data_IF_942520505627
#
_entry.id   IF_942520505627
#
_cell.length_a   1.000
_cell.length_b   1.000
_cell.length_c   1.000
_cell.angle_alpha   90.00
_cell.angle_beta   90.00
_cell.angle_gamma   90.00
#
_symmetry.space_group_name_H-M   'P 1'
#
loop_
_entity.id
_entity.type
_entity.pdbx_description
1 polymer ?
#
# COMPACT_ATOMS: atom_id res chain seq x y z
N UNK A 1 -10.11 -16.72 -27.16
CA UNK A 1 -10.38 -15.08 -26.84
C UNK A 1 -10.05 -15.11 -24.74
N UNK A 2 -10.72 -15.68 -24.65
CA UNK A 2 -10.07 -16.10 -22.69
C UNK A 2 -9.05 -17.07 -22.44
N UNK A 3 -8.44 -17.80 -23.19
CA UNK A 3 -6.98 -18.20 -23.73
C UNK A 3 -6.20 -17.35 -23.56
N UNK A 4 -6.16 -16.49 -24.65
CA UNK A 4 -5.32 -15.18 -24.84
C UNK A 4 -5.25 -13.97 -23.80
N UNK A 5 -6.55 -14.03 -23.51
CA UNK A 5 -6.57 -13.05 -22.01
C UNK A 5 -5.97 -13.53 -20.62
N UNK A 6 -5.86 -15.24 -20.28
CA UNK A 6 -5.36 -15.85 -19.68
C UNK A 6 -4.16 -15.82 -19.48
N UNK A 7 -3.22 -16.02 -20.80
CA UNK A 7 -1.62 -15.81 -21.37
C UNK A 7 -1.45 -14.32 -21.20
N UNK A 8 -2.35 -13.66 -21.31
CA UNK A 8 -1.50 -11.91 -21.22
C UNK A 8 -1.62 -11.66 -19.66
N UNK A 9 -2.29 -12.29 -18.94
CA UNK A 9 -2.49 -12.15 -17.40
C UNK A 9 -1.58 -12.50 -16.79
N UNK A 10 -0.83 -13.98 -17.36
CA UNK A 10 -0.01 -14.54 -16.51
C UNK A 10 1.37 -13.51 -16.82
N UNK A 11 1.59 -13.54 -18.28
CA UNK A 11 2.50 -12.32 -18.23
C UNK A 11 2.67 -11.21 -17.87
N UNK A 12 1.72 -10.41 -16.57
CA UNK A 12 1.47 -9.72 -16.35
C UNK A 12 1.65 -9.39 -15.36
N UNK A 13 1.43 -10.44 -14.49
CA UNK A 13 1.42 -11.20 -12.94
C UNK A 13 2.62 -12.12 -12.86
N UNK A 14 3.84 -11.87 -13.32
CA UNK A 14 5.13 -12.49 -13.31
C UNK A 14 5.67 -12.03 -11.57
N UNK A 15 6.34 -13.16 -11.32
CA UNK A 15 6.63 -13.15 -9.86
C UNK A 15 8.07 -12.44 -10.02
N UNK A 16 8.94 -12.25 -11.30
CA UNK A 16 10.30 -12.01 -11.44
C UNK A 16 9.60 -10.08 -11.13
N UNK A 17 8.51 -9.55 -11.58
CA UNK A 17 7.95 -7.88 -12.03
C UNK A 17 7.67 -7.78 -10.49
N UNK A 18 7.24 -8.28 -9.56
CA UNK A 18 6.94 -7.83 -8.17
C UNK A 18 7.44 -6.46 -7.40
N UNK A 19 8.50 -6.60 -7.50
CA UNK A 19 9.64 -5.51 -7.27
C UNK A 19 9.29 -4.26 -8.11
N UNK A 20 9.54 -5.07 -9.56
CA UNK A 20 8.93 -3.23 -10.62
C UNK A 20 7.62 -3.05 -10.59
N UNK A 21 6.70 -3.51 -10.10
CA UNK A 21 5.19 -2.73 -10.13
C UNK A 21 5.09 -2.47 -9.13
N UNK A 22 5.36 -3.01 -7.52
CA UNK A 22 5.42 -2.38 -6.69
C UNK A 22 5.87 -0.90 -6.52
N UNK A 23 7.39 -0.92 -6.78
CA UNK A 23 8.31 0.47 -6.74
C UNK A 23 7.78 1.48 -7.79
N UNK A 24 6.82 1.10 -8.99
CA UNK A 24 6.59 1.70 -10.24
C UNK A 24 4.88 2.42 -9.73
N UNK A 25 4.42 1.52 -8.95
CA UNK A 25 3.15 1.98 -8.24
C UNK A 25 3.31 2.95 -6.94
N UNK A 26 4.37 2.77 -6.20
CA UNK A 26 4.59 3.50 -4.81
C UNK A 26 5.00 4.78 -5.66
N UNK A 27 5.92 5.02 -6.56
CA UNK A 27 6.26 6.49 -7.03
C UNK A 27 5.46 6.79 -7.76
N UNK A 28 4.57 6.16 -8.46
CA UNK A 28 2.83 6.84 -8.69
C UNK A 28 2.24 7.24 -7.63
N UNK A 29 2.24 6.70 -6.43
CA UNK A 29 1.09 6.82 -5.23
C UNK A 29 1.86 8.35 -4.65
N UNK A 30 3.12 7.97 -4.57
CA UNK A 30 4.01 9.17 -3.89
C UNK A 30 3.90 10.52 -4.92
N UNK A 31 4.12 10.37 -6.21
CA UNK A 31 4.17 11.89 -6.98
C UNK A 31 2.50 12.37 -7.01
N UNK A 32 1.51 11.64 -6.62
CA UNK A 32 0.11 12.08 -6.47
C UNK A 32 0.13 12.56 -5.48
N UNK A 33 0.55 12.61 -4.15
CA UNK A 33 0.49 12.89 -3.08
C UNK A 33 1.35 14.18 -2.26
N UNK A 34 2.40 14.36 -3.10
CA UNK A 34 3.27 14.94 -2.86
C UNK A 34 3.44 16.59 -2.51
N UNK A 35 2.10 16.65 -2.93
CA UNK A 35 1.65 18.45 -2.24
C UNK A 35 1.02 18.45 -1.24
N UNK A 36 0.59 17.40 -0.95
CA UNK A 36 -0.23 17.18 0.98
C UNK A 36 1.01 16.78 1.40
N UNK A 37 1.74 15.81 1.17
CA UNK A 37 2.94 14.86 2.00
C UNK A 37 3.53 16.28 2.86
N UNK A 38 4.19 17.44 1.89
CA UNK A 38 5.11 18.18 2.47
C UNK A 38 5.12 18.35 3.64
N UNK A 39 6.51 18.19 4.41
CA UNK A 39 6.65 18.71 5.71
C UNK A 39 5.83 18.04 6.76
N UNK A 40 4.95 16.49 6.16
CA UNK A 40 4.38 15.38 6.95
C UNK A 40 5.19 14.02 7.31
N UNK A 41 5.23 13.84 8.33
CA UNK A 41 5.87 12.38 8.70
C UNK A 41 4.92 11.50 8.82
N UNK A 42 5.49 9.57 8.55
CA UNK A 42 4.88 8.94 8.79
C UNK A 42 4.51 8.77 10.30
N UNK A 43 2.90 8.21 10.24
CA UNK A 43 2.45 8.39 11.68
C UNK A 43 2.66 6.90 12.37
N UNK A 44 3.55 5.78 11.27
CA UNK A 44 4.19 4.87 12.06
C UNK A 44 5.26 4.71 12.39
N UNK A 45 6.33 5.00 11.55
CA UNK A 45 7.59 4.95 12.07
C UNK A 45 8.07 6.41 12.56
N UNK A 46 7.28 7.46 12.54
CA UNK A 46 7.52 9.10 12.42
C UNK A 46 8.76 9.51 11.44
N UNK A 47 9.03 8.59 10.47
CA UNK A 47 10.50 8.74 9.35
C UNK A 47 9.87 9.99 8.42
N UNK A 48 10.71 10.73 7.74
CA UNK A 48 10.21 12.07 6.89
C UNK A 48 9.86 11.42 5.55
N UNK A 49 9.46 12.15 4.28
CA UNK A 49 9.40 11.52 3.32
C UNK A 49 9.92 12.03 2.38
N UNK A 50 10.73 12.54 2.42
CA UNK A 50 11.70 13.54 1.28
C UNK A 50 13.20 12.33 1.39
N UNK A 51 13.28 11.55 2.13
CA UNK A 51 14.73 10.55 2.93
C UNK A 51 14.48 9.21 1.75
N UNK A 52 13.59 8.89 1.26
CA UNK A 52 13.78 7.33 0.33
C UNK A 52 12.14 7.05 -0.05
N UNK A 53 11.62 6.97 0.22
CA UNK A 53 10.35 6.03 -0.52
C UNK A 53 8.97 7.58 -0.96
N UNK A 54 9.10 8.18 0.12
CA UNK A 54 7.95 9.23 -0.27
C UNK A 54 7.06 8.75 0.67
N UNK A 55 6.00 9.77 1.13
CA UNK A 55 4.56 9.64 1.83
C UNK A 55 3.69 9.46 1.03
N UNK A 56 2.26 8.86 1.09
CA UNK A 56 0.97 8.90 0.76
C UNK A 56 -0.37 9.34 1.90
N UNK A 57 -1.00 9.85 1.26
CA UNK A 57 -2.42 10.02 1.76
C UNK A 57 -3.53 9.17 0.82
N UNK A 58 -4.12 8.22 1.10
CA UNK A 58 -5.40 7.37 0.70
C UNK A 58 -6.29 6.96 0.88
N UNK A 59 -6.39 8.28 2.41
CA UNK A 59 -7.82 7.21 3.26
C UNK A 59 -8.21 9.17 3.82
N UNK A 60 -9.68 8.87 4.55
CA UNK A 60 -10.38 10.01 5.20
C UNK A 60 -10.06 10.51 6.45
N UNK A 61 -8.56 10.07 6.84
CA UNK A 61 -7.98 10.79 7.94
C UNK A 61 -7.89 12.14 8.02
N UNK A 62 -7.74 13.16 9.06
CA UNK A 62 -7.56 14.33 8.86
C UNK A 62 -6.56 15.05 9.86
N UNK A 63 -6.40 16.33 9.63
CA UNK A 63 -4.88 16.84 10.21
C UNK A 63 -3.68 16.25 9.45
N UNK A 64 -2.57 15.82 10.30
CA UNK A 64 -1.45 15.14 10.56
C UNK A 64 -1.44 13.76 10.53
N UNK A 65 -3.18 12.81 10.77
CA UNK A 65 -2.79 11.56 10.57
C UNK A 65 -2.94 11.07 9.40
N UNK A 66 -2.60 9.38 9.04
CA UNK A 66 -3.18 8.82 7.93
C UNK A 66 -1.65 9.17 6.45
N UNK A 67 -0.85 9.74 7.24
CA UNK A 67 0.29 10.04 6.23
C UNK A 67 1.07 8.64 6.48
N UNK A 68 1.54 8.26 5.77
CA UNK A 68 2.55 6.89 5.70
C UNK A 68 3.25 6.82 4.10
N UNK A 69 4.49 5.92 4.67
CA UNK A 69 5.28 5.13 3.70
C UNK A 69 4.28 3.91 3.40
N UNK A 70 4.37 3.64 2.09
CA UNK A 70 3.21 2.26 1.67
C UNK A 70 4.09 1.41 1.60
N UNK A 71 5.31 1.55 1.68
CA UNK A 71 6.33 -0.03 2.84
C UNK A 71 5.60 -0.12 4.14
N UNK A 72 5.40 1.16 5.65
CA UNK A 72 4.66 0.83 6.70
C UNK A 72 3.75 0.46 6.28
N UNK A 73 2.71 1.09 5.48
CA UNK A 73 1.37 0.55 5.62
C UNK A 73 0.96 -1.05 5.16
N UNK A 74 1.77 -1.32 4.43
CA UNK A 74 1.97 -2.98 3.91
C UNK A 74 2.84 -4.18 4.72
N UNK A 75 3.53 -3.44 5.93
CA UNK A 75 4.48 -4.34 6.72
C UNK A 75 2.99 -4.57 8.01
N UNK A 76 2.34 -3.36 7.82
CA UNK A 76 1.01 -3.43 9.27
C UNK A 76 0.07 -4.54 8.55
N UNK A 77 -0.56 -4.24 7.62
CA UNK A 77 -1.06 -4.91 6.98
C UNK A 77 -1.07 -6.93 7.30
N UNK A 78 0.33 -7.01 6.74
CA UNK A 78 0.83 -8.12 6.62
C UNK A 78 0.99 -8.43 8.21
N UNK A 79 1.65 -8.23 8.76
CA UNK A 79 1.34 -8.17 10.56
C UNK A 79 -0.28 -8.41 10.94
N UNK A 80 -1.31 -7.77 10.51
CA UNK A 80 -2.51 -8.18 10.76
C UNK A 80 -3.26 -9.51 9.90
N UNK A 81 -2.68 -9.95 8.69
CA UNK A 81 -3.10 -11.60 8.82
C UNK A 81 -2.58 -12.29 9.15
N UNK A 82 -1.17 -12.41 9.72
CA UNK A 82 -0.54 -13.03 10.53
C UNK A 82 -1.25 -13.24 12.07
N UNK A 83 -1.69 -12.04 12.22
CA UNK A 83 -1.84 -12.17 13.89
C UNK A 83 -3.53 -12.47 14.26
N UNK A 84 -3.88 -12.09 13.07
CA UNK A 84 -5.74 -13.05 12.83
C UNK A 84 -5.79 -14.59 13.07
N UNK A 85 -4.68 -15.24 12.87
CA UNK A 85 -4.52 -16.37 13.27
C UNK A 85 -4.83 -16.71 14.60
N UNK A 86 -4.15 -16.12 15.34
CA UNK A 86 -3.84 -15.95 16.83
C UNK A 86 -4.94 -15.67 17.38
N UNK A 87 -5.48 -14.33 17.17
CA UNK A 87 -5.91 -13.18 17.84
C UNK A 87 -7.50 -12.83 17.32
N UNK A 88 -7.61 -13.05 16.34
CA UNK A 88 -8.79 -12.46 15.50
C UNK A 88 -8.21 -11.03 14.82
N UNK A 89 -9.04 -10.38 14.73
CA UNK A 89 -9.09 -8.88 13.77
C UNK A 89 -9.11 -9.07 12.35
N UNK A 90 -8.71 -8.16 11.77
CA UNK A 90 -8.93 -7.37 10.37
C UNK A 90 -8.25 -8.25 9.65
N UNK A 91 -6.90 -9.09 9.51
CA UNK A 91 -6.30 -9.50 8.93
C UNK A 91 -5.95 -9.12 7.23
N UNK A 92 -6.50 -9.72 6.42
CA UNK A 92 -6.54 -9.27 4.89
C UNK A 92 -7.40 -8.01 5.03
N UNK A 93 -8.52 -7.81 5.57
CA UNK A 93 -9.13 -6.19 5.20
C UNK A 93 -8.18 -4.72 5.16
N UNK A 94 -6.91 -5.65 6.88
CA UNK A 94 -6.26 -4.45 6.39
C UNK A 94 -5.39 -3.77 5.58
N UNK A 95 -5.20 -4.72 4.50
CA UNK A 95 -4.62 -4.75 2.96
C UNK A 95 -5.43 -3.10 1.97
N UNK A 96 -6.21 -3.17 2.58
CA UNK A 96 -7.83 -2.13 1.92
C UNK A 96 -8.57 -1.07 2.92
N UNK A 97 -7.82 -1.19 4.08
CA UNK A 97 -8.98 -0.03 5.24
C UNK A 97 -7.76 0.06 5.88
N UNK A 98 -7.92 1.01 5.85
CA UNK A 98 -6.87 2.33 6.75
C UNK A 98 -6.90 1.68 8.38
N UNK A 99 -5.98 1.83 8.96
CA UNK A 99 -5.92 1.75 10.63
C UNK A 99 -6.47 2.81 11.82
N UNK A 100 -6.67 3.63 11.29
CA UNK A 100 -7.44 4.96 11.85
C UNK A 100 -8.43 5.36 11.72
N UNK A 101 -9.02 5.53 10.65
CA UNK A 101 -10.47 5.65 10.33
C UNK A 101 -10.97 4.94 10.00
N UNK A 102 -10.68 3.54 9.47
CA UNK A 102 -11.02 2.25 9.03
C UNK A 102 -12.35 2.52 7.79
N UNK A 103 -11.95 3.71 6.86
CA UNK A 103 -12.16 3.72 5.49
C UNK A 103 -11.28 3.26 4.50
N UNK A 104 -11.61 2.59 3.51
CA UNK A 104 -11.46 1.94 2.19
C UNK A 104 -10.27 2.92 1.85
N UNK A 105 -9.21 2.40 1.29
CA UNK A 105 -8.01 3.28 0.84
C UNK A 105 -8.44 3.75 -0.86
N UNK A 106 -8.12 4.53 -1.19
CA UNK A 106 -8.75 5.17 -2.38
C UNK A 106 -7.71 5.33 -3.40
N UNK A 107 -7.77 5.85 -4.36
CA UNK A 107 -6.91 6.38 -5.87
C UNK A 107 -5.68 5.09 -6.00
N UNK A 108 -4.74 6.09 -6.20
CA UNK A 108 -3.46 5.48 -6.43
C UNK A 108 -2.71 5.03 -5.68
N UNK A 109 -3.06 4.83 -4.01
CA UNK A 109 -2.76 4.51 -2.83
C UNK A 109 -3.19 2.74 -2.48
N UNK A 110 -4.79 2.87 -3.19
CA UNK A 110 -5.05 1.71 -3.23
C UNK A 110 -4.48 0.50 -4.18
N UNK A 111 -3.94 1.11 -5.37
CA UNK A 111 -3.09 0.50 -6.09
C UNK A 111 -2.14 -0.22 -5.82
N UNK A 112 -1.13 0.95 -5.51
CA UNK A 112 -0.15 0.82 -4.66
C UNK A 112 0.09 -0.24 -3.53
N UNK A 113 -1.26 -0.65 -2.52
CA UNK A 113 -1.24 -1.43 -1.74
C UNK A 113 -1.48 -2.91 -2.32
N UNK A 114 -2.28 -2.49 -3.54
CA UNK A 114 -2.61 -3.88 -4.12
C UNK A 114 -1.34 -4.49 -4.54
N UNK A 115 -0.20 -3.67 -5.57
CA UNK A 115 0.85 -4.81 -5.34
C UNK A 115 2.01 -4.71 -4.65
N UNK A 116 1.93 -4.12 -3.58
CA UNK A 116 2.42 -4.89 -2.32
C UNK A 116 2.01 -5.88 -1.98
N UNK A 117 0.42 -6.33 -1.64
CA UNK A 117 -0.10 -7.42 -1.07
C UNK A 117 0.61 -8.89 -2.20
N UNK A 118 0.44 -8.48 -3.27
CA UNK A 118 0.72 -8.96 -4.26
C UNK A 118 2.31 -9.87 -3.79
N UNK A 119 2.98 -8.65 -4.16
CA UNK A 119 4.54 -8.87 -3.70
C UNK A 119 4.64 -9.37 -2.22
N UNK A 120 3.83 -9.31 -1.26
CA UNK A 120 3.97 -9.88 0.03
C UNK A 120 3.94 -10.91 -0.31
N UNK A 121 2.76 -12.24 -0.82
CA UNK A 121 2.67 -12.81 -0.80
C UNK A 121 2.55 -14.26 -1.98
N UNK A 122 3.54 -13.19 -3.00
CA UNK A 122 4.38 -14.30 -3.87
C UNK A 122 5.03 -15.39 -3.81
#
# INVERSE_FOLDING_TARGET
>A
MAELVAAAVLELLRPEQAEERYSGAVHTAVAACAEDTAGQTCYICYGEGDEDEGLVRGCACRGEDGFAHVSCLAQGAQAAVERRRRHGGPGFARWVTCGLCEQVYHGVVKCALGWACWKTYL
#
